data_IF_153961309814
#
_entry.id   IF_153961309814
#
_cell.length_a   1.000
_cell.length_b   1.000
_cell.length_c   1.000
_cell.angle_alpha   90.00
_cell.angle_beta   90.00
_cell.angle_gamma   90.00
#
_symmetry.space_group_name_H-M   'P 1'
#
loop_
_entity.id
_entity.type
_entity.pdbx_description
1 polymer ?
#
# COMPACT_ATOMS: atom_id res chain seq x y z
N UNK A 9 -11.94 -16.34 23.78
CA UNK A 9 -11.64 -16.58 22.37
C UNK A 9 -11.28 -15.28 21.66
N UNK A 10 -12.00 -14.21 21.98
CA UNK A 10 -11.79 -12.91 21.35
C UNK A 10 -10.37 -12.40 21.59
N UNK A 11 -9.81 -12.73 22.74
CA UNK A 11 -8.45 -12.32 23.09
C UNK A 11 -7.39 -13.17 22.40
N UNK A 12 -7.59 -14.49 22.41
CA UNK A 12 -6.58 -15.44 21.94
C UNK A 12 -6.47 -15.52 20.42
N UNK A 13 -7.61 -15.49 19.74
CA UNK A 13 -7.65 -15.60 18.28
C UNK A 13 -6.84 -14.50 17.60
N UNK A 14 -6.85 -13.31 18.20
CA UNK A 14 -6.02 -12.21 17.74
C UNK A 14 -4.56 -12.64 17.70
N UNK A 15 -4.03 -12.99 18.87
CA UNK A 15 -2.66 -13.48 19.02
C UNK A 15 -2.33 -14.58 18.01
N UNK A 16 -3.05 -15.70 18.09
CA UNK A 16 -2.84 -16.83 17.19
C UNK A 16 -2.83 -16.46 15.70
N UNK A 17 -3.95 -15.95 15.21
CA UNK A 17 -4.07 -15.59 13.79
C UNK A 17 -3.02 -14.58 13.34
N UNK A 18 -2.64 -13.67 14.24
CA UNK A 18 -1.59 -12.70 13.93
C UNK A 18 -0.24 -13.40 13.81
N UNK A 19 -0.02 -14.40 14.66
CA UNK A 19 1.19 -15.21 14.59
C UNK A 19 1.25 -15.95 13.26
N UNK A 20 0.10 -16.49 12.84
CA UNK A 20 -0.01 -17.12 11.53
C UNK A 20 0.33 -16.13 10.42
N UNK A 21 -0.15 -14.89 10.57
CA UNK A 21 0.12 -13.84 9.61
C UNK A 21 1.61 -13.53 9.52
N UNK A 22 2.27 -13.49 10.67
CA UNK A 22 3.71 -13.25 10.73
C UNK A 22 4.48 -14.43 10.11
N UNK A 23 3.95 -15.63 10.29
CA UNK A 23 4.55 -16.82 9.69
C UNK A 23 4.48 -16.76 8.17
N UNK A 24 3.29 -16.48 7.64
CA UNK A 24 3.09 -16.37 6.20
C UNK A 24 3.92 -15.23 5.62
N UNK A 25 4.03 -14.15 6.38
CA UNK A 25 4.84 -13.00 5.97
C UNK A 25 6.32 -13.36 5.91
N UNK A 26 6.79 -14.12 6.89
CA UNK A 26 8.19 -14.53 6.96
C UNK A 26 8.55 -15.51 5.85
N UNK A 27 7.73 -16.54 5.68
CA UNK A 27 7.95 -17.53 4.63
C UNK A 27 7.87 -16.88 3.25
N UNK A 28 6.87 -16.02 3.08
CA UNK A 28 6.71 -15.28 1.84
C UNK A 28 7.91 -14.39 1.55
N UNK A 29 8.46 -13.80 2.61
CA UNK A 29 9.67 -12.99 2.49
C UNK A 29 10.86 -13.85 2.11
N UNK A 30 10.84 -15.10 2.56
CA UNK A 30 11.89 -16.05 2.24
C UNK A 30 11.87 -16.45 0.78
N UNK A 31 10.67 -16.74 0.27
CA UNK A 31 10.51 -17.15 -1.13
C UNK A 31 10.90 -16.02 -2.09
N UNK A 32 10.55 -14.80 -1.73
CA UNK A 32 10.80 -13.64 -2.58
C UNK A 32 12.27 -13.23 -2.61
N UNK A 33 13.09 -13.88 -1.78
CA UNK A 33 14.50 -13.52 -1.66
C UNK A 33 15.29 -13.77 -2.94
N UNK A 34 15.14 -14.96 -3.51
CA UNK A 34 15.91 -15.35 -4.69
C UNK A 34 15.50 -14.56 -5.94
N UNK A 35 14.24 -14.16 -6.00
CA UNK A 35 13.72 -13.42 -7.15
C UNK A 35 13.88 -11.91 -6.99
N UNK A 36 14.46 -11.49 -5.87
CA UNK A 36 14.55 -10.07 -5.54
C UNK A 36 15.42 -9.26 -6.50
N UNK A 37 16.28 -9.94 -7.26
CA UNK A 37 17.10 -9.28 -8.27
C UNK A 37 16.27 -8.90 -9.50
N UNK A 38 15.50 -9.87 -9.99
CA UNK A 38 14.62 -9.65 -11.12
C UNK A 38 13.58 -8.59 -10.76
N UNK A 39 13.04 -8.70 -9.55
CA UNK A 39 12.11 -7.70 -9.03
C UNK A 39 12.79 -6.34 -8.89
N UNK A 40 14.08 -6.35 -8.55
CA UNK A 40 14.85 -5.11 -8.47
C UNK A 40 14.92 -4.43 -9.83
N UNK A 41 15.17 -5.21 -10.88
CA UNK A 41 15.21 -4.66 -12.23
C UNK A 41 13.83 -4.18 -12.68
N UNK A 42 12.79 -4.91 -12.29
CA UNK A 42 11.41 -4.52 -12.58
C UNK A 42 11.08 -3.17 -11.94
N UNK A 43 11.56 -2.98 -10.71
CA UNK A 43 11.35 -1.73 -9.99
C UNK A 43 12.21 -0.60 -10.55
N UNK A 44 13.36 -0.95 -11.12
CA UNK A 44 14.24 0.04 -11.71
C UNK A 44 13.79 0.41 -13.12
N UNK A 45 12.86 -0.38 -13.66
CA UNK A 45 12.33 -0.14 -15.01
C UNK A 45 11.64 1.21 -15.26
N UNK A 46 10.73 1.65 -14.35
CA UNK A 46 10.04 2.92 -14.61
C UNK A 46 10.97 4.12 -14.74
N UNK A 47 11.95 4.23 -13.85
CA UNK A 47 12.86 5.37 -13.87
C UNK A 47 13.84 5.28 -15.04
N UNK A 48 14.02 4.08 -15.57
CA UNK A 48 14.94 3.85 -16.68
C UNK A 48 14.37 4.32 -18.01
N UNK A 49 13.13 3.94 -18.29
CA UNK A 49 12.49 4.26 -19.56
C UNK A 49 11.95 5.69 -19.59
N UNK A 50 11.40 6.14 -18.47
CA UNK A 50 10.82 7.47 -18.38
C UNK A 50 11.90 8.55 -18.31
N UNK A 51 13.03 8.23 -17.69
CA UNK A 51 14.14 9.16 -17.58
C UNK A 51 15.48 8.47 -17.81
N UNK A 52 15.84 8.27 -19.08
CA UNK A 52 17.08 7.58 -19.46
C UNK A 52 18.33 8.33 -19.00
N UNK A 53 18.22 9.64 -18.86
CA UNK A 53 19.34 10.48 -18.45
C UNK A 53 19.77 10.20 -17.01
N UNK A 54 18.80 9.93 -16.15
CA UNK A 54 19.05 9.73 -14.73
C UNK A 54 19.81 8.42 -14.45
N UNK A 55 20.87 8.51 -13.65
CA UNK A 55 21.66 7.34 -13.28
C UNK A 55 21.63 7.11 -11.77
N UNK A 56 21.48 5.85 -11.38
CA UNK A 56 21.37 5.48 -9.96
C UNK A 56 22.72 5.43 -9.24
N UNK A 57 22.68 5.62 -7.92
CA UNK A 57 23.88 5.68 -7.10
C UNK A 57 23.80 4.74 -5.89
N UNK A 58 24.90 4.06 -5.60
CA UNK A 58 24.94 3.05 -4.54
C UNK A 58 25.17 3.62 -3.15
N UNK A 59 25.23 4.95 -3.05
CA UNK A 59 25.39 5.66 -1.77
C UNK A 59 26.69 5.31 -1.05
N UNK A 60 26.55 4.79 0.17
CA UNK A 60 27.68 4.33 0.97
C UNK A 60 28.47 3.30 0.18
N UNK A 61 29.78 3.15 0.49
CA UNK A 61 30.70 2.43 -0.41
C UNK A 61 30.18 1.07 -0.88
N UNK A 62 29.68 0.24 0.03
CA UNK A 62 28.93 -0.94 -0.39
C UNK A 62 27.66 -1.14 0.44
N UNK A 63 26.50 -0.99 -0.19
CA UNK A 63 25.25 -1.50 0.38
C UNK A 63 24.30 -2.06 -0.69
N UNK A 64 24.74 -3.08 -1.44
CA UNK A 64 23.85 -3.72 -2.41
C UNK A 64 22.80 -4.61 -1.76
N UNK A 65 23.11 -5.11 -0.56
CA UNK A 65 22.30 -6.14 0.08
C UNK A 65 21.04 -5.61 0.76
N UNK A 66 21.12 -4.40 1.32
CA UNK A 66 19.98 -3.79 2.00
C UNK A 66 18.76 -3.67 1.09
N UNK A 67 19.01 -3.29 -0.16
CA UNK A 67 17.95 -3.17 -1.16
C UNK A 67 17.32 -4.54 -1.44
N UNK A 68 18.17 -5.55 -1.53
CA UNK A 68 17.74 -6.93 -1.75
C UNK A 68 16.80 -7.38 -0.63
N UNK A 69 17.23 -7.13 0.60
CA UNK A 69 16.46 -7.51 1.79
C UNK A 69 15.13 -6.76 1.87
N UNK A 70 15.15 -5.45 1.61
CA UNK A 70 13.94 -4.65 1.64
C UNK A 70 12.93 -5.09 0.58
N UNK A 71 13.43 -5.33 -0.64
CA UNK A 71 12.59 -5.81 -1.72
C UNK A 71 11.97 -7.17 -1.39
N UNK A 72 12.80 -8.10 -0.93
CA UNK A 72 12.32 -9.42 -0.54
C UNK A 72 11.29 -9.34 0.59
N UNK A 73 11.46 -8.36 1.47
CA UNK A 73 10.53 -8.14 2.58
C UNK A 73 9.17 -7.64 2.11
N UNK A 74 9.18 -6.58 1.31
CA UNK A 74 7.95 -5.99 0.81
C UNK A 74 7.19 -6.97 -0.09
N UNK A 75 7.89 -7.52 -1.07
CA UNK A 75 7.30 -8.51 -1.97
C UNK A 75 6.79 -9.71 -1.17
N UNK A 76 7.55 -10.10 -0.15
CA UNK A 76 7.15 -11.18 0.72
C UNK A 76 5.88 -10.88 1.48
N UNK A 77 5.68 -9.61 1.82
CA UNK A 77 4.47 -9.17 2.48
C UNK A 77 3.29 -9.18 1.51
N UNK A 78 3.58 -8.88 0.25
CA UNK A 78 2.56 -8.89 -0.80
C UNK A 78 2.09 -10.31 -1.10
N UNK A 79 3.03 -11.25 -1.12
CA UNK A 79 2.72 -12.65 -1.39
C UNK A 79 1.85 -13.24 -0.28
N UNK A 80 2.08 -12.80 0.95
CA UNK A 80 1.36 -13.31 2.11
C UNK A 80 0.01 -12.63 2.30
N UNK A 81 -0.30 -11.66 1.44
CA UNK A 81 -1.55 -10.90 1.54
C UNK A 81 -2.85 -11.73 1.52
N UNK A 82 -2.94 -12.77 0.67
CA UNK A 82 -4.18 -13.56 0.75
C UNK A 82 -4.33 -14.26 2.10
N UNK A 83 -3.23 -14.73 2.66
CA UNK A 83 -3.25 -15.41 3.95
C UNK A 83 -3.59 -14.43 5.07
N UNK A 84 -2.93 -13.28 5.07
CA UNK A 84 -3.16 -12.25 6.08
C UNK A 84 -4.61 -11.76 6.03
N UNK A 85 -5.11 -11.53 4.82
CA UNK A 85 -6.51 -11.16 4.62
C UNK A 85 -7.44 -12.25 5.13
N UNK A 86 -7.09 -13.50 4.85
CA UNK A 86 -7.89 -14.64 5.29
C UNK A 86 -8.01 -14.67 6.82
N UNK A 87 -6.88 -14.51 7.49
CA UNK A 87 -6.85 -14.50 8.95
C UNK A 87 -7.60 -13.30 9.52
N UNK A 88 -7.52 -12.17 8.82
CA UNK A 88 -8.21 -10.95 9.23
C UNK A 88 -9.73 -11.12 9.18
N UNK A 89 -10.23 -11.53 8.02
CA UNK A 89 -11.66 -11.77 7.84
C UNK A 89 -12.14 -12.88 8.77
N UNK A 90 -11.27 -13.85 9.03
CA UNK A 90 -11.61 -14.95 9.93
C UNK A 90 -11.64 -14.48 11.38
N UNK A 91 -10.94 -13.39 11.65
CA UNK A 91 -10.94 -12.80 12.98
C UNK A 91 -12.19 -11.94 13.21
N UNK A 92 -12.57 -11.17 12.20
CA UNK A 92 -13.72 -10.28 12.32
C UNK A 92 -15.07 -10.96 12.05
N UNK A 93 -15.24 -11.44 10.82
CA UNK A 93 -16.54 -11.94 10.34
C UNK A 93 -17.29 -12.97 11.20
N UNK A 94 -16.66 -14.12 11.51
CA UNK A 94 -17.44 -15.20 12.14
C UNK A 94 -18.01 -14.85 13.52
N UNK A 95 -17.38 -13.91 14.22
CA UNK A 95 -17.77 -13.60 15.59
C UNK A 95 -19.09 -12.86 15.73
N UNK A 96 -19.22 -11.71 15.07
CA UNK A 96 -20.34 -10.81 15.34
C UNK A 96 -21.09 -10.28 14.11
N UNK A 97 -20.40 -9.45 13.33
CA UNK A 97 -21.04 -8.52 12.39
C UNK A 97 -22.02 -9.07 11.36
N UNK A 98 -21.64 -10.12 10.65
CA UNK A 98 -22.47 -10.63 9.55
C UNK A 98 -23.30 -11.86 9.92
N UNK A 99 -22.62 -12.94 10.30
CA UNK A 99 -23.22 -14.25 10.52
C UNK A 99 -23.75 -14.87 9.22
N UNK A 100 -23.00 -14.65 8.14
CA UNK A 100 -23.31 -15.27 6.85
C UNK A 100 -22.04 -15.88 6.26
N UNK A 101 -22.04 -17.20 6.12
CA UNK A 101 -20.85 -17.92 5.67
C UNK A 101 -20.66 -17.86 4.16
N UNK A 102 -21.73 -17.57 3.43
CA UNK A 102 -21.67 -17.49 1.98
C UNK A 102 -21.18 -16.11 1.53
N UNK A 103 -21.21 -15.15 2.44
CA UNK A 103 -20.77 -13.79 2.14
C UNK A 103 -19.28 -13.61 2.44
N UNK A 104 -18.64 -14.69 2.88
CA UNK A 104 -17.22 -14.66 3.23
C UNK A 104 -16.34 -14.68 1.98
N UNK A 105 -16.66 -15.56 1.04
CA UNK A 105 -15.86 -15.75 -0.17
C UNK A 105 -15.75 -14.53 -1.09
N UNK A 106 -16.89 -13.91 -1.47
CA UNK A 106 -16.75 -12.74 -2.34
C UNK A 106 -16.11 -11.56 -1.61
N UNK A 107 -16.18 -11.58 -0.28
CA UNK A 107 -15.58 -10.53 0.54
C UNK A 107 -14.06 -10.68 0.53
N UNK A 108 -13.60 -11.90 0.75
CA UNK A 108 -12.17 -12.20 0.73
C UNK A 108 -11.58 -11.97 -0.65
N UNK A 109 -12.19 -12.59 -1.66
CA UNK A 109 -11.73 -12.44 -3.04
C UNK A 109 -11.77 -10.97 -3.48
N UNK A 110 -12.80 -10.26 -3.05
CA UNK A 110 -12.93 -8.85 -3.35
C UNK A 110 -11.82 -8.02 -2.73
N UNK A 111 -11.52 -8.30 -1.47
CA UNK A 111 -10.46 -7.59 -0.76
C UNK A 111 -9.09 -7.88 -1.37
N UNK A 112 -8.91 -9.11 -1.84
CA UNK A 112 -7.68 -9.51 -2.51
C UNK A 112 -7.52 -8.76 -3.83
N UNK A 113 -8.56 -8.80 -4.65
CA UNK A 113 -8.55 -8.12 -5.94
C UNK A 113 -8.36 -6.62 -5.78
N UNK A 114 -8.86 -6.07 -4.67
CA UNK A 114 -8.69 -4.65 -4.38
C UNK A 114 -7.29 -4.34 -3.87
N UNK A 115 -6.68 -5.32 -3.22
CA UNK A 115 -5.29 -5.19 -2.79
C UNK A 115 -4.40 -5.14 -4.03
N UNK A 116 -4.63 -6.06 -4.95
CA UNK A 116 -3.91 -6.10 -6.21
C UNK A 116 -4.14 -4.82 -7.00
N UNK A 117 -5.38 -4.34 -6.97
CA UNK A 117 -5.74 -3.10 -7.64
C UNK A 117 -4.99 -1.93 -7.04
N UNK A 118 -4.79 -1.96 -5.73
CA UNK A 118 -4.03 -0.93 -5.04
C UNK A 118 -2.57 -0.95 -5.43
N UNK A 119 -2.00 -2.15 -5.49
CA UNK A 119 -0.63 -2.34 -5.96
C UNK A 119 -0.45 -1.75 -7.36
N UNK A 120 -1.19 -2.31 -8.32
CA UNK A 120 -1.13 -1.87 -9.71
C UNK A 120 -1.39 -0.37 -9.87
N UNK A 121 -2.28 0.17 -9.05
CA UNK A 121 -2.56 1.60 -9.06
C UNK A 121 -1.33 2.38 -8.64
N UNK A 122 -0.71 1.95 -7.55
CA UNK A 122 0.49 2.62 -7.04
C UNK A 122 1.64 2.59 -8.04
N UNK A 123 1.85 1.43 -8.66
CA UNK A 123 2.96 1.28 -9.60
C UNK A 123 2.73 2.00 -10.93
N UNK A 124 1.59 1.73 -11.56
CA UNK A 124 1.31 2.25 -12.89
C UNK A 124 0.80 3.70 -12.95
N UNK A 125 0.19 4.17 -11.86
CA UNK A 125 -0.38 5.52 -11.85
C UNK A 125 0.41 6.49 -10.97
N UNK A 126 0.45 6.21 -9.67
CA UNK A 126 1.10 7.09 -8.71
C UNK A 126 2.60 7.27 -8.96
N UNK A 127 3.28 6.17 -9.26
CA UNK A 127 4.74 6.20 -9.44
C UNK A 127 5.24 7.07 -10.61
N UNK A 128 4.70 6.88 -11.83
CA UNK A 128 5.21 7.73 -12.91
C UNK A 128 4.82 9.19 -12.72
N UNK A 129 3.75 9.43 -11.98
CA UNK A 129 3.32 10.79 -11.66
C UNK A 129 4.19 11.36 -10.55
N UNK A 130 4.72 10.47 -9.71
CA UNK A 130 5.60 10.87 -8.61
C UNK A 130 6.95 11.32 -9.14
N UNK A 131 7.40 10.68 -10.21
CA UNK A 131 8.66 11.03 -10.86
C UNK A 131 8.51 12.32 -11.64
N UNK A 132 7.28 12.60 -12.08
CA UNK A 132 7.00 13.78 -12.87
C UNK A 132 7.06 15.05 -12.03
N UNK A 133 6.69 14.94 -10.75
CA UNK A 133 6.72 16.08 -9.84
C UNK A 133 8.10 16.28 -9.22
N UNK A 134 8.96 15.29 -9.36
CA UNK A 134 10.31 15.38 -8.80
C UNK A 134 11.34 15.70 -9.87
N UNK A 135 11.61 14.74 -10.74
CA UNK A 135 12.62 14.90 -11.78
C UNK A 135 12.02 15.34 -13.11
N UNK A 136 10.70 15.46 -13.15
CA UNK A 136 9.99 15.65 -14.41
C UNK A 136 9.58 17.06 -14.78
N UNK A 137 10.26 18.06 -14.22
CA UNK A 137 9.90 19.45 -14.51
C UNK A 137 10.98 20.20 -15.28
N UNK A 138 10.73 20.46 -16.56
CA UNK A 138 11.61 21.29 -17.37
C UNK A 138 13.02 20.80 -17.65
N UNK A 139 13.95 21.74 -17.64
CA UNK A 139 15.35 21.52 -18.03
C UNK A 139 16.24 21.10 -16.87
N UNK A 140 15.61 20.82 -15.74
CA UNK A 140 16.29 20.54 -14.48
C UNK A 140 17.19 19.30 -14.53
N UNK A 141 17.17 18.58 -15.65
CA UNK A 141 17.99 17.38 -15.84
C UNK A 141 19.46 17.61 -15.51
N UNK A 142 19.91 18.86 -15.64
CA UNK A 142 21.27 19.25 -15.26
C UNK A 142 21.55 18.80 -13.83
N UNK A 143 20.53 18.90 -12.97
CA UNK A 143 20.73 18.65 -11.55
C UNK A 143 20.44 17.23 -11.09
N UNK A 144 19.94 16.37 -11.97
CA UNK A 144 20.31 14.97 -11.84
C UNK A 144 20.57 14.29 -13.18
N UNK A 145 21.82 14.14 -13.62
CA UNK A 145 22.15 13.01 -14.51
C UNK A 145 22.61 11.69 -13.84
N UNK A 146 23.80 11.66 -13.18
CA UNK A 146 24.07 10.53 -12.28
C UNK A 146 23.86 10.91 -10.82
N UNK A 147 22.73 11.53 -10.50
CA UNK A 147 22.58 12.12 -9.18
C UNK A 147 21.73 11.33 -8.16
N UNK A 148 21.13 10.22 -8.59
CA UNK A 148 20.07 9.61 -7.79
C UNK A 148 20.48 8.36 -7.01
N UNK A 149 20.07 8.30 -5.74
CA UNK A 149 20.32 7.13 -4.90
C UNK A 149 19.36 6.00 -5.23
N UNK A 150 19.84 4.76 -5.09
CA UNK A 150 18.99 3.60 -5.34
C UNK A 150 18.05 3.35 -4.16
N UNK A 151 18.58 3.48 -2.95
CA UNK A 151 17.81 3.19 -1.74
C UNK A 151 16.59 4.10 -1.61
N UNK A 152 16.78 5.39 -1.89
CA UNK A 152 15.69 6.36 -1.83
C UNK A 152 14.55 5.94 -2.75
N UNK A 153 14.87 5.77 -4.03
CA UNK A 153 13.88 5.41 -5.04
C UNK A 153 13.19 4.08 -4.73
N UNK A 154 13.98 3.05 -4.46
CA UNK A 154 13.46 1.71 -4.21
C UNK A 154 12.57 1.64 -2.97
N UNK A 155 13.06 2.19 -1.86
CA UNK A 155 12.27 2.23 -0.63
C UNK A 155 10.99 3.02 -0.84
N UNK A 156 11.09 4.12 -1.60
CA UNK A 156 9.93 4.92 -1.94
C UNK A 156 8.89 4.09 -2.70
N UNK A 157 9.35 3.34 -3.70
CA UNK A 157 8.47 2.52 -4.53
C UNK A 157 7.80 1.40 -3.72
N UNK A 158 8.60 0.69 -2.93
CA UNK A 158 8.09 -0.40 -2.10
C UNK A 158 7.06 0.11 -1.10
N UNK A 159 7.42 1.16 -0.36
CA UNK A 159 6.52 1.74 0.62
C UNK A 159 5.24 2.27 -0.03
N UNK A 160 5.38 2.84 -1.22
CA UNK A 160 4.24 3.35 -1.97
C UNK A 160 3.28 2.22 -2.35
N UNK A 161 3.83 1.16 -2.93
CA UNK A 161 3.04 0.02 -3.39
C UNK A 161 2.35 -0.70 -2.23
N UNK A 162 3.08 -0.91 -1.14
CA UNK A 162 2.50 -1.56 0.04
C UNK A 162 1.41 -0.69 0.65
N UNK A 163 1.71 0.60 0.82
CA UNK A 163 0.74 1.55 1.36
C UNK A 163 -0.55 1.56 0.56
N UNK A 164 -0.46 1.96 -0.71
CA UNK A 164 -1.64 2.01 -1.57
C UNK A 164 -2.31 0.65 -1.76
N UNK A 165 -1.54 -0.42 -1.56
CA UNK A 165 -2.09 -1.76 -1.61
C UNK A 165 -3.01 -2.01 -0.44
N UNK A 166 -2.58 -1.57 0.74
CA UNK A 166 -3.39 -1.73 1.95
C UNK A 166 -4.58 -0.76 1.96
N UNK A 167 -4.33 0.48 1.56
CA UNK A 167 -5.32 1.55 1.63
C UNK A 167 -6.49 1.37 0.67
N UNK A 168 -6.37 0.43 -0.26
CA UNK A 168 -7.45 0.14 -1.19
C UNK A 168 -8.47 -0.80 -0.56
N UNK A 169 -8.20 -1.21 0.67
CA UNK A 169 -9.13 -2.03 1.44
C UNK A 169 -9.98 -1.14 2.33
N UNK A 170 -9.74 0.16 2.25
CA UNK A 170 -10.56 1.15 2.96
C UNK A 170 -12.05 1.08 2.62
N UNK A 171 -12.41 1.16 1.32
CA UNK A 171 -13.85 1.17 1.00
C UNK A 171 -14.56 -0.11 1.44
N UNK A 172 -13.84 -1.23 1.47
CA UNK A 172 -14.43 -2.50 1.84
C UNK A 172 -14.71 -2.55 3.33
N UNK A 173 -13.65 -2.47 4.13
CA UNK A 173 -13.78 -2.47 5.59
C UNK A 173 -14.77 -1.42 6.07
N UNK A 174 -14.70 -0.22 5.49
CA UNK A 174 -15.61 0.84 5.89
C UNK A 174 -17.06 0.60 5.44
N UNK A 175 -17.24 -0.04 4.28
CA UNK A 175 -18.58 -0.43 3.85
C UNK A 175 -19.16 -1.46 4.81
N UNK A 176 -18.31 -2.36 5.29
CA UNK A 176 -18.73 -3.39 6.24
C UNK A 176 -19.12 -2.76 7.57
N UNK A 177 -18.30 -1.82 8.04
CA UNK A 177 -18.57 -1.14 9.30
C UNK A 177 -19.84 -0.29 9.23
N UNK A 178 -20.06 0.35 8.09
CA UNK A 178 -21.23 1.20 7.90
C UNK A 178 -22.50 0.39 7.64
N UNK A 179 -22.33 -0.82 7.12
CA UNK A 179 -23.46 -1.72 6.92
C UNK A 179 -23.86 -2.37 8.24
N UNK A 180 -22.86 -2.65 9.07
CA UNK A 180 -23.09 -3.24 10.38
C UNK A 180 -23.65 -2.21 11.36
N UNK A 181 -23.53 -0.93 10.99
CA UNK A 181 -24.05 0.15 11.81
C UNK A 181 -23.07 0.65 12.85
N UNK A 182 -21.83 0.19 12.76
CA UNK A 182 -20.79 0.59 13.70
C UNK A 182 -20.41 2.05 13.50
N UNK A 183 -20.08 2.40 12.26
CA UNK A 183 -19.73 3.77 11.93
C UNK A 183 -20.77 4.38 11.01
N UNK A 184 -21.30 5.54 11.40
CA UNK A 184 -22.26 6.25 10.57
C UNK A 184 -21.50 7.08 9.54
N UNK A 185 -22.07 7.21 8.33
CA UNK A 185 -21.47 8.04 7.28
C UNK A 185 -21.26 9.49 7.74
N UNK A 186 -22.11 9.94 8.66
CA UNK A 186 -21.99 11.27 9.23
C UNK A 186 -20.72 11.39 10.07
N UNK A 187 -20.45 10.35 10.86
CA UNK A 187 -19.25 10.31 11.70
C UNK A 187 -17.97 10.31 10.86
N UNK A 188 -18.06 9.78 9.65
CA UNK A 188 -16.94 9.81 8.71
C UNK A 188 -16.83 11.18 8.06
N UNK A 189 -17.97 11.77 7.73
CA UNK A 189 -18.01 13.08 7.09
C UNK A 189 -17.51 14.19 8.02
N UNK A 190 -17.65 13.97 9.32
CA UNK A 190 -17.17 14.94 10.31
C UNK A 190 -15.70 14.73 10.63
N UNK A 191 -15.17 13.58 10.23
CA UNK A 191 -13.79 13.21 10.53
C UNK A 191 -12.83 13.53 9.38
N UNK A 192 -13.37 14.13 8.31
CA UNK A 192 -12.61 14.37 7.08
C UNK A 192 -11.28 15.10 7.29
N UNK A 193 -11.29 16.15 8.11
CA UNK A 193 -10.08 16.94 8.35
C UNK A 193 -9.00 16.14 9.08
N UNK A 194 -9.43 15.32 10.04
CA UNK A 194 -8.50 14.47 10.77
C UNK A 194 -7.92 13.40 9.85
N UNK A 195 -8.71 12.98 8.86
CA UNK A 195 -8.22 12.03 7.87
C UNK A 195 -7.31 12.72 6.86
N UNK A 196 -7.46 14.04 6.74
CA UNK A 196 -6.51 14.82 5.95
C UNK A 196 -5.18 14.79 6.67
N UNK A 197 -5.24 15.00 7.99
CA UNK A 197 -4.06 14.89 8.84
C UNK A 197 -3.40 13.52 8.68
N UNK A 198 -4.21 12.46 8.74
CA UNK A 198 -3.71 11.10 8.54
C UNK A 198 -3.06 10.92 7.17
N UNK A 199 -3.69 11.47 6.14
CA UNK A 199 -3.20 11.36 4.78
C UNK A 199 -1.83 12.01 4.63
N UNK A 200 -1.68 13.20 5.21
CA UNK A 200 -0.40 13.89 5.18
C UNK A 200 0.63 13.23 6.10
N UNK A 201 0.16 12.48 7.08
CA UNK A 201 1.05 11.70 7.94
C UNK A 201 1.66 10.53 7.17
N UNK A 202 0.80 9.74 6.53
CA UNK A 202 1.24 8.63 5.69
C UNK A 202 2.16 9.16 4.60
N UNK A 203 1.72 10.23 3.95
CA UNK A 203 2.50 10.88 2.91
C UNK A 203 3.87 11.33 3.40
N UNK A 204 3.92 11.87 4.62
CA UNK A 204 5.19 12.30 5.20
C UNK A 204 6.09 11.10 5.48
N UNK A 205 5.49 10.00 5.91
CA UNK A 205 6.24 8.79 6.22
C UNK A 205 6.87 8.15 4.98
N UNK A 206 6.04 7.84 3.98
CA UNK A 206 6.53 7.12 2.81
C UNK A 206 7.21 7.99 1.74
N UNK A 207 6.69 9.19 1.51
CA UNK A 207 7.25 10.08 0.49
C UNK A 207 8.40 10.93 1.02
N UNK A 208 9.46 11.09 0.21
CA UNK A 208 10.66 11.84 0.60
C UNK A 208 10.43 13.34 0.81
N UNK A 209 9.64 13.96 -0.05
CA UNK A 209 9.46 15.41 0.01
C UNK A 209 7.99 15.83 0.04
N UNK A 210 7.77 17.14 0.02
CA UNK A 210 6.43 17.71 0.06
C UNK A 210 5.62 17.36 -1.19
N UNK A 211 6.23 17.51 -2.35
CA UNK A 211 5.58 17.24 -3.63
C UNK A 211 4.90 15.87 -3.65
N UNK A 212 5.70 14.82 -3.53
CA UNK A 212 5.17 13.46 -3.52
C UNK A 212 4.22 13.21 -2.34
N UNK A 213 4.49 13.86 -1.21
CA UNK A 213 3.63 13.72 -0.04
C UNK A 213 2.20 14.15 -0.34
N UNK A 214 2.04 15.38 -0.81
CA UNK A 214 0.73 15.91 -1.16
C UNK A 214 0.16 15.13 -2.34
N UNK A 215 1.03 14.67 -3.22
CA UNK A 215 0.61 13.93 -4.41
C UNK A 215 -0.11 12.63 -4.06
N UNK A 216 0.45 11.88 -3.12
CA UNK A 216 -0.14 10.60 -2.73
C UNK A 216 -1.15 10.76 -1.59
N UNK A 217 -1.24 11.97 -1.05
CA UNK A 217 -2.25 12.27 -0.04
C UNK A 217 -3.60 12.48 -0.72
N UNK A 218 -3.56 12.82 -2.00
CA UNK A 218 -4.77 13.04 -2.79
C UNK A 218 -5.63 11.78 -2.97
N UNK A 219 -5.04 10.66 -3.44
CA UNK A 219 -5.89 9.47 -3.60
C UNK A 219 -6.36 8.90 -2.26
N UNK A 220 -5.62 9.20 -1.20
CA UNK A 220 -6.01 8.77 0.14
C UNK A 220 -7.31 9.44 0.57
N UNK A 221 -7.39 10.75 0.36
CA UNK A 221 -8.59 11.51 0.65
C UNK A 221 -9.70 11.12 -0.32
N UNK A 222 -9.30 10.72 -1.51
CA UNK A 222 -10.25 10.29 -2.54
C UNK A 222 -10.96 9.02 -2.11
N UNK A 223 -10.21 8.07 -1.55
CA UNK A 223 -10.77 6.80 -1.10
C UNK A 223 -11.60 6.97 0.16
N UNK A 224 -11.41 8.09 0.84
CA UNK A 224 -12.18 8.39 2.05
C UNK A 224 -13.57 8.88 1.68
N UNK A 225 -13.66 9.63 0.59
CA UNK A 225 -14.94 10.14 0.11
C UNK A 225 -15.69 9.07 -0.68
N UNK A 226 -15.00 7.98 -1.00
CA UNK A 226 -15.63 6.82 -1.61
C UNK A 226 -16.36 6.02 -0.53
N UNK A 227 -15.74 5.95 0.65
CA UNK A 227 -16.29 5.19 1.76
C UNK A 227 -17.56 5.82 2.33
N UNK A 228 -17.60 7.15 2.36
CA UNK A 228 -18.78 7.86 2.85
C UNK A 228 -19.95 7.67 1.89
N UNK A 229 -19.63 7.49 0.62
CA UNK A 229 -20.65 7.26 -0.40
C UNK A 229 -21.22 5.86 -0.26
N UNK A 230 -20.34 4.89 0.02
CA UNK A 230 -20.76 3.51 0.22
C UNK A 230 -21.52 3.37 1.54
N UNK A 231 -21.37 4.36 2.42
CA UNK A 231 -22.10 4.39 3.67
C UNK A 231 -23.54 4.82 3.45
N UNK A 232 -23.73 5.80 2.58
CA UNK A 232 -25.06 6.26 2.22
C UNK A 232 -25.81 5.16 1.48
N UNK A 233 -25.07 4.35 0.74
CA UNK A 233 -25.63 3.21 0.02
C UNK A 233 -25.84 2.02 0.95
N UNK A 234 -25.13 2.02 2.07
CA UNK A 234 -25.28 0.96 3.07
C UNK A 234 -26.52 1.21 3.92
N UNK A 235 -26.79 2.48 4.21
CA UNK A 235 -27.95 2.85 5.00
C UNK A 235 -29.23 2.82 4.17
N UNK A 236 -29.11 3.23 2.90
CA UNK A 236 -30.25 3.22 2.00
C UNK A 236 -30.18 2.03 1.04
#
# INVERSE_FOLDING_TARGET
GSVDMPLTEHLRELRYRLIISIIAFLIGSGIAFYFAKYVFEILAAPILKSYPEVELITLSPTEPLFILIKISLAVGFIIASPVILYQFWRFIEPALYSHEKRAFIPLLLGSILLFMLGALFAYFIVLPLALKFLLGLGFTQLLATPYLSVDMYISFVLKLVVAFGIAFEMPIVLYVLQKAGVITPEQLASFRKYFIVIAFVIGAIIAPDVSTQVLMAIPLLLLYEISIFLGKLATR
#
